data_IF_488571459801
#
_entry.id   IF_488571459801
#
_cell.length_a   1.000
_cell.length_b   1.000
_cell.length_c   1.000
_cell.angle_alpha   90.00
_cell.angle_beta   90.00
_cell.angle_gamma   90.00
#
_symmetry.space_group_name_H-M   'P 1'
#
loop_
_entity.id
_entity.type
_entity.pdbx_description
1 polymer ?
#
# COMPACT_ATOMS: atom_id res chain seq x y z
N UNK A 1 -36.57 2.58 25.46
CA UNK A 1 -35.29 1.79 24.83
C UNK A 1 -34.86 1.72 23.85
N UNK A 2 -35.95 2.60 22.80
CA UNK A 2 -35.40 2.12 21.10
C UNK A 2 -35.02 3.66 20.71
N UNK A 3 -34.62 4.83 21.60
CA UNK A 3 -34.01 6.03 21.28
C UNK A 3 -32.98 6.05 21.79
N UNK A 4 -32.13 5.09 23.16
CA UNK A 4 -31.03 4.93 23.62
C UNK A 4 -30.19 3.76 22.61
N UNK A 5 -30.42 3.40 21.70
CA UNK A 5 -29.58 2.25 20.69
C UNK A 5 -29.49 3.07 19.60
N UNK A 6 -30.33 4.29 19.10
CA UNK A 6 -29.89 5.28 18.04
C UNK A 6 -29.03 6.17 18.72
N UNK A 7 -28.82 6.43 19.76
CA UNK A 7 -28.00 7.62 19.89
C UNK A 7 -26.33 6.96 20.55
N UNK A 8 -26.37 5.42 20.49
CA UNK A 8 -25.37 4.66 20.51
C UNK A 8 -24.52 4.59 19.69
N UNK A 9 -25.22 4.47 18.37
CA UNK A 9 -25.36 4.38 16.87
C UNK A 9 -24.27 5.35 16.53
N UNK A 10 -24.57 6.09 16.74
CA UNK A 10 -23.61 7.89 16.65
C UNK A 10 -22.58 8.09 16.82
N UNK A 11 -22.58 7.31 17.68
CA UNK A 11 -20.85 7.70 18.80
C UNK A 11 -20.26 7.14 18.32
N UNK A 12 -20.44 5.91 18.24
CA UNK A 12 -19.54 4.91 16.91
C UNK A 12 -18.97 5.44 15.90
N UNK A 13 -19.95 6.26 15.27
CA UNK A 13 -19.40 6.60 13.80
C UNK A 13 -17.94 7.62 13.84
N UNK A 14 -17.63 8.51 15.20
CA UNK A 14 -17.04 9.72 15.56
C UNK A 14 -15.40 8.57 15.59
N UNK A 15 -14.70 8.23 14.36
CA UNK A 15 -13.54 7.88 13.96
C UNK A 15 -12.48 8.70 14.59
N UNK A 16 -11.85 9.24 15.31
CA UNK A 16 -10.48 9.84 14.55
C UNK A 16 -9.60 9.76 13.81
N UNK A 17 -9.84 10.88 12.80
CA UNK A 17 -8.89 10.94 11.64
C UNK A 17 -7.41 10.82 12.00
N UNK A 18 -6.99 9.57 11.78
CA UNK A 18 -5.51 9.29 12.00
C UNK A 18 -4.71 10.33 11.37
N UNK A 19 -4.16 10.76 11.72
CA UNK A 19 -3.20 12.06 10.56
C UNK A 19 -2.15 11.68 10.13
N UNK A 20 -1.73 11.24 8.96
CA UNK A 20 -0.47 10.82 8.44
C UNK A 20 0.15 11.86 8.41
N UNK A 21 1.25 12.08 9.48
CA UNK A 21 2.28 12.94 9.25
C UNK A 21 3.36 13.17 8.25
N UNK A 22 4.10 11.68 7.89
CA UNK A 22 5.00 11.70 6.49
C UNK A 22 4.48 10.91 6.07
N UNK A 23 4.98 11.00 4.44
CA UNK A 23 4.93 10.43 3.44
C UNK A 23 6.24 9.96 3.20
N UNK A 24 6.38 8.54 2.93
CA UNK A 24 7.39 7.82 2.42
C UNK A 24 7.58 7.76 1.11
N UNK A 25 8.03 7.65 -0.46
CA UNK A 25 7.52 7.47 -1.65
C UNK A 25 8.94 6.62 -1.58
N UNK A 26 8.92 5.50 -2.12
CA UNK A 26 10.25 4.28 -1.86
C UNK A 26 10.24 4.15 -4.01
N UNK A 27 11.18 4.65 -4.31
CA UNK A 27 11.03 3.95 -5.90
C UNK A 27 12.86 3.15 -6.13
N UNK A 28 12.72 2.26 -6.55
CA UNK A 28 13.39 1.23 -7.17
C UNK A 28 14.00 1.10 -8.48
N UNK A 29 14.78 1.58 -9.32
CA UNK A 29 15.24 1.33 -10.55
C UNK A 29 15.35 -0.06 -10.90
N UNK A 30 14.90 -0.69 -12.19
CA UNK A 30 14.48 -1.80 -12.73
C UNK A 30 14.36 -3.01 -12.07
N UNK A 31 13.74 -2.85 -11.14
CA UNK A 31 13.13 -3.65 -10.28
C UNK A 31 11.91 -4.55 -11.01
N UNK A 32 11.66 -5.85 -11.50
CA UNK A 32 10.42 -6.43 -11.71
C UNK A 32 9.61 -7.00 -10.54
N UNK A 33 7.92 -7.46 -11.11
CA UNK A 33 7.52 -7.16 -9.88
C UNK A 33 7.74 -8.77 -9.67
N UNK A 34 8.40 -9.89 -10.25
CA UNK A 34 8.91 -10.72 -10.49
C UNK A 34 9.96 -11.25 -9.52
N UNK A 35 10.73 -10.49 -9.32
CA UNK A 35 11.82 -10.58 -8.12
C UNK A 35 12.16 -10.29 -6.73
N UNK A 36 10.28 -10.50 -6.61
CA UNK A 36 10.13 -10.14 -5.11
C UNK A 36 9.53 -11.33 -4.51
N UNK A 37 9.35 -11.78 -3.02
CA UNK A 37 9.04 -13.11 -2.77
C UNK A 37 7.28 -12.44 -2.37
N UNK A 38 6.78 -11.19 -2.08
CA UNK A 38 5.79 -10.78 -2.10
C UNK A 38 4.68 -11.11 -3.24
N UNK A 39 5.20 -11.27 -4.42
CA UNK A 39 4.71 -11.63 -5.64
C UNK A 39 4.99 -13.26 -6.07
N UNK A 40 5.71 -13.80 -5.25
CA UNK A 40 5.80 -15.53 -5.26
C UNK A 40 6.91 -15.98 -5.85
N UNK A 41 7.70 -14.87 -5.92
CA UNK A 41 9.50 -15.82 -6.15
C UNK A 41 9.71 -16.54 -4.78
N UNK A 42 10.42 -17.78 -5.01
CA UNK A 42 10.54 -18.53 -4.12
C UNK A 42 12.02 -18.53 -3.90
N UNK A 43 12.98 -17.96 -4.52
CA UNK A 43 14.39 -17.71 -4.25
C UNK A 43 14.78 -16.45 -3.78
N UNK A 44 14.53 -15.43 -4.24
CA UNK A 44 14.44 -14.11 -3.79
C UNK A 44 14.26 -13.88 -2.12
N UNK A 45 15.25 -13.37 -1.62
CA UNK A 45 15.64 -12.83 0.02
C UNK A 45 14.95 -11.58 0.41
N UNK A 46 13.62 -11.11 -0.15
CA UNK A 46 13.48 -9.83 0.41
C UNK A 46 12.14 -9.18 1.77
N UNK A 47 12.76 -9.86 2.72
CA UNK A 47 11.95 -10.15 3.95
C UNK A 47 11.17 -8.55 4.14
N UNK A 48 11.87 -7.88 4.15
CA UNK A 48 11.68 -6.45 4.34
C UNK A 48 10.35 -5.89 3.84
N UNK A 49 10.57 -5.81 2.37
CA UNK A 49 9.25 -6.12 1.11
C UNK A 49 8.24 -6.80 1.68
N UNK A 50 8.61 -7.74 1.73
CA UNK A 50 7.69 -8.35 1.98
C UNK A 50 6.74 -8.82 3.37
N UNK A 51 7.53 -7.91 4.44
CA UNK A 51 6.30 -7.55 5.76
C UNK A 51 5.69 -6.79 4.96
N UNK A 52 6.34 -4.99 4.75
CA UNK A 52 5.72 -4.30 3.94
C UNK A 52 4.40 -4.52 3.12
N UNK A 53 4.34 -5.65 2.18
CA UNK A 53 3.43 -6.09 1.84
C UNK A 53 2.26 -6.47 2.43
N UNK A 54 2.45 -7.68 3.46
CA UNK A 54 1.41 -7.90 4.42
C UNK A 54 1.18 -6.98 5.31
N UNK A 55 1.56 -6.39 5.80
CA UNK A 55 1.32 -5.11 6.80
C UNK A 55 0.44 -4.07 5.71
N UNK A 56 0.80 -3.65 4.69
CA UNK A 56 0.02 -3.19 3.63
C UNK A 56 -1.11 -3.78 2.45
N UNK A 57 -1.11 -2.51 1.69
CA UNK A 57 -1.96 -3.12 0.52
C UNK A 57 -0.77 -3.89 -0.92
N UNK A 58 -0.82 -4.69 -0.85
CA UNK A 58 0.10 -5.48 -2.22
C UNK A 58 -1.01 -5.07 -3.56
N UNK A 59 -0.09 -4.05 -4.54
CA UNK A 59 -0.71 -3.93 -6.08
C UNK A 59 -0.32 -5.24 -6.91
N UNK A 60 -1.44 -6.23 -7.21
CA UNK A 60 -1.22 -7.34 -8.32
C UNK A 60 -1.31 -6.65 -9.75
N UNK A 61 -1.62 -5.86 -10.04
CA UNK A 61 -1.96 -5.06 -11.21
C UNK A 61 -1.26 -3.32 -11.05
N UNK A 62 0.16 -3.23 -11.23
CA UNK A 62 0.59 -2.17 -11.04
C UNK A 62 1.58 -1.53 -12.51
N UNK A 63 1.14 -1.05 -12.60
CA UNK A 63 1.34 -0.44 -14.53
C UNK A 63 2.34 0.77 -14.36
N UNK A 64 3.26 0.96 -15.24
CA UNK A 64 4.17 2.13 -15.28
C UNK A 64 3.81 2.74 -17.25
N UNK A 65 3.68 4.16 -16.96
CA UNK A 65 3.52 4.50 -18.24
C UNK A 65 4.28 4.82 -19.34
N UNK A 66 5.49 4.22 -19.03
CA UNK A 66 6.30 4.29 -19.82
C UNK A 66 7.61 3.07 -19.69
N UNK A 67 8.18 2.59 -20.67
CA UNK A 67 8.79 1.32 -20.47
C UNK A 67 10.58 1.77 -20.41
N UNK A 68 10.98 2.61 -20.31
CA UNK A 68 12.21 3.42 -20.07
C UNK A 68 11.96 4.28 -18.99
N UNK A 69 12.90 4.27 -18.00
CA UNK A 69 13.20 5.10 -16.60
C UNK A 69 12.47 6.42 -17.00
N UNK A 70 12.87 7.50 -17.57
CA UNK A 70 13.16 8.46 -17.89
C UNK A 70 11.32 8.97 -18.24
N UNK A 71 10.81 8.15 -19.06
CA UNK A 71 8.90 9.07 -19.69
C UNK A 71 8.27 8.05 -17.82
N UNK A 72 8.77 7.20 -17.55
CA UNK A 72 8.32 6.08 -16.19
C UNK A 72 8.42 7.53 -15.55
N UNK A 73 9.61 8.24 -15.09
CA UNK A 73 9.42 8.45 -13.34
C UNK A 73 9.02 9.93 -13.86
N UNK A 74 9.07 10.85 -15.06
CA UNK A 74 8.26 11.87 -15.38
C UNK A 74 6.93 11.62 -15.14
N UNK A 75 6.10 10.34 -15.42
CA UNK A 75 4.82 10.47 -15.01
C UNK A 75 4.08 10.34 -13.54
N UNK A 76 4.81 9.95 -12.71
CA UNK A 76 4.44 10.40 -11.41
C UNK A 76 4.82 11.16 -10.47
#
# INVERSE_FOLDING_TARGET
MKISLFALFVFLGLSAQATVKNVLLIVSDDLKADALGCYGNKIAHTPHLDQLAKEGTLFRNAYCQGTVCRPSRASF
#
